data_IF_718376310416
#
_entry.id   IF_718376310416
#
_cell.length_a   1.000
_cell.length_b   1.000
_cell.length_c   1.000
_cell.angle_alpha   90.00
_cell.angle_beta   90.00
_cell.angle_gamma   90.00
#
_symmetry.space_group_name_H-M   'P 1'
#
loop_
_entity.id
_entity.type
_entity.pdbx_description
1 polymer ?
#
# COMPACT_ATOMS: atom_id res chain seq x y z
N UNK A 1 9.47 14.02 -1.35
CA UNK A 1 10.94 12.92 -2.02
C UNK A 1 11.88 13.27 -2.51
N UNK A 2 13.25 12.99 -2.16
CA UNK A 2 14.26 13.20 -3.15
C UNK A 2 15.11 11.84 -3.56
N UNK A 3 15.09 11.95 -5.30
CA UNK A 3 15.64 10.64 -5.76
C UNK A 3 16.93 10.82 -5.74
N UNK A 4 17.72 9.78 -5.36
CA UNK A 4 19.24 9.49 -5.91
C UNK A 4 19.01 8.32 -6.50
N UNK A 5 20.18 8.88 -7.99
CA UNK A 5 20.34 7.92 -9.01
C UNK A 5 21.59 6.75 -8.38
N UNK A 6 21.55 5.34 -8.42
CA UNK A 6 22.30 4.36 -7.77
C UNK A 6 22.90 3.88 -8.79
N UNK A 7 24.75 4.20 -8.92
CA UNK A 7 25.33 3.37 -9.94
C UNK A 7 25.26 2.31 -10.17
N UNK A 8 25.59 1.42 -11.55
CA UNK A 8 25.84 0.20 -11.55
C UNK A 8 27.05 -0.36 -11.10
N UNK A 9 27.51 0.40 -10.68
CA UNK A 9 29.07 -0.42 -9.76
C UNK A 9 28.79 -0.18 -8.38
N UNK A 10 28.03 -0.01 -7.85
CA UNK A 10 27.82 0.38 -6.06
C UNK A 10 27.29 -1.21 -6.49
N UNK A 11 28.31 -2.54 -6.39
CA UNK A 11 27.91 -3.92 -6.11
C UNK A 11 26.33 -4.07 -4.82
N UNK A 12 27.40 -3.77 -3.34
CA UNK A 12 26.51 -3.46 -2.30
C UNK A 12 25.34 -3.56 -2.10
N UNK A 13 24.63 -2.28 -2.92
CA UNK A 13 23.42 -1.58 -2.83
C UNK A 13 22.49 -2.04 -3.59
N UNK A 14 23.38 -1.99 -4.86
CA UNK A 14 22.61 -3.47 -6.10
C UNK A 14 21.88 -4.89 -5.68
N UNK A 15 22.98 -5.62 -4.94
CA UNK A 15 22.45 -6.70 -4.53
C UNK A 15 21.41 -6.41 -3.30
N UNK A 16 21.70 -5.38 -2.24
CA UNK A 16 19.75 -4.38 -1.81
C UNK A 16 18.92 -4.81 -2.77
N UNK A 17 19.40 -3.80 -3.61
CA UNK A 17 17.95 -3.78 -4.66
C UNK A 17 17.30 -4.83 -5.08
N UNK A 18 18.06 -5.90 -5.21
CA UNK A 18 18.04 -7.08 -6.00
C UNK A 18 16.50 -8.31 -5.12
N UNK A 19 17.52 -7.99 -4.04
CA UNK A 19 16.77 -8.94 -2.87
C UNK A 19 15.20 -7.84 -2.58
N UNK A 20 14.94 -6.47 -2.80
CA UNK A 20 13.76 -5.73 -2.29
C UNK A 20 12.97 -5.84 -3.44
N UNK A 21 13.27 -6.41 -4.72
CA UNK A 21 12.01 -6.55 -5.47
C UNK A 21 11.77 -7.72 -5.41
N UNK A 22 11.67 -8.85 -4.41
CA UNK A 22 11.20 -10.20 -4.30
C UNK A 22 10.50 -9.70 -2.92
N UNK A 23 11.08 -9.39 -2.11
CA UNK A 23 10.39 -8.63 -0.73
C UNK A 23 10.89 -7.45 0.25
N UNK A 24 10.07 -7.07 0.85
CA UNK A 24 10.46 -5.76 1.69
C UNK A 24 11.25 -6.36 2.76
N UNK A 25 12.56 -5.58 2.74
CA UNK A 25 14.11 -5.37 3.54
C UNK A 25 13.76 -4.46 4.58
N UNK A 26 13.91 -4.78 6.10
CA UNK A 26 14.57 -3.56 6.97
C UNK A 26 15.78 -3.83 6.95
N UNK A 27 16.46 -2.71 6.79
CA UNK A 27 18.08 -2.71 7.36
C UNK A 27 17.57 -1.55 8.58
N UNK A 28 18.60 -2.76 9.34
CA UNK A 28 18.82 -1.81 10.57
C UNK A 28 20.66 -1.47 11.01
N UNK A 29 20.55 -0.02 10.84
CA UNK A 29 22.36 0.11 11.50
C UNK A 29 22.83 -0.45 12.83
N UNK A 30 24.03 -0.10 13.05
CA UNK A 30 24.50 -0.40 14.47
C UNK A 30 23.91 0.84 15.61
N UNK A 31 23.72 1.51 15.45
CA UNK A 31 22.93 2.83 16.43
C UNK A 31 21.53 1.96 16.98
N UNK A 32 21.28 1.37 15.82
CA UNK A 32 19.28 0.77 16.75
C UNK A 32 18.39 1.76 15.32
N UNK A 33 19.22 2.23 14.51
CA UNK A 33 18.21 3.15 13.51
C UNK A 33 17.69 1.96 12.35
N UNK A 34 16.42 2.25 12.10
CA UNK A 34 15.63 1.13 11.13
C UNK A 34 15.20 1.87 9.90
N UNK A 35 15.56 1.38 8.73
CA UNK A 35 15.00 1.95 7.25
C UNK A 35 14.32 0.92 6.47
N UNK A 36 13.53 0.66 5.92
CA UNK A 36 12.64 0.14 4.66
C UNK A 36 13.15 0.42 3.21
N UNK A 37 13.85 -0.71 2.84
CA UNK A 37 13.83 -0.48 1.42
C UNK A 37 12.89 -1.74 0.93
N UNK A 38 12.17 -0.87 0.23
CA UNK A 38 10.72 -2.09 -1.02
C UNK A 38 11.26 -1.29 -2.09
N UNK A 39 10.68 -1.67 -3.17
CA UNK A 39 10.69 -1.22 -4.64
C UNK A 39 9.56 -0.44 -4.45
N UNK A 40 9.48 0.68 -5.62
CA UNK A 40 8.36 1.70 -5.42
C UNK A 40 7.78 0.59 -6.71
N UNK A 41 6.70 -0.10 -5.95
CA UNK A 41 5.81 -0.82 -6.93
C UNK A 41 4.57 0.34 -7.56
N UNK A 42 3.73 -0.12 -8.45
CA UNK A 42 3.55 0.99 -8.56
C UNK A 42 1.97 1.23 -7.87
N UNK A 43 2.01 -0.10 -6.79
CA UNK A 43 0.50 0.50 -5.85
C UNK A 43 0.73 1.21 -4.76
N UNK A 44 1.90 1.53 -4.78
CA UNK A 44 2.16 2.68 -3.67
C UNK A 44 2.21 4.29 -4.10
N UNK A 45 2.58 3.96 -5.38
CA UNK A 45 2.60 4.86 -6.03
C UNK A 45 1.31 5.62 -6.23
N UNK A 46 0.24 4.48 -6.67
CA UNK A 46 -0.70 4.28 -6.87
C UNK A 46 -2.00 5.20 -5.53
N UNK A 47 -1.52 4.40 -4.86
CA UNK A 47 -1.81 4.86 -3.05
C UNK A 47 -1.51 6.40 -3.18
N UNK A 48 -0.24 6.95 -3.65
CA UNK A 48 -0.02 8.58 -2.90
C UNK A 48 -0.76 9.14 -3.86
N UNK A 49 -1.10 8.48 -5.11
CA UNK A 49 -1.85 9.52 -6.25
C UNK A 49 -3.00 9.61 -6.22
N UNK A 50 -3.97 8.51 -5.50
CA UNK A 50 -5.03 8.21 -4.78
C UNK A 50 -5.49 8.75 -3.85
N UNK A 51 -4.88 9.14 -2.86
CA UNK A 51 -4.79 10.13 -1.52
C UNK A 51 -4.87 11.93 -1.95
N UNK A 52 -4.76 11.84 -3.00
CA UNK A 52 -4.63 13.70 -3.80
C UNK A 52 -6.08 13.34 -4.17
N UNK A 53 -6.93 12.56 -4.72
CA UNK A 53 -8.21 12.93 -5.14
C UNK A 53 -9.09 13.03 -3.79
N UNK A 54 -9.55 14.32 -3.29
CA UNK A 54 -9.68 14.96 -2.25
C UNK A 54 -11.37 14.45 -2.12
N UNK A 55 -12.11 14.40 -3.38
CA UNK A 55 -13.93 13.92 -3.14
C UNK A 55 -13.42 12.64 -2.94
N UNK A 56 -12.66 11.66 -3.31
CA UNK A 56 -12.81 10.16 -2.71
C UNK A 56 -12.27 10.35 -1.67
N UNK A 57 -11.20 10.85 -0.93
CA UNK A 57 -10.99 10.77 0.15
C UNK A 57 -12.06 11.17 1.16
N UNK A 58 -12.52 12.24 1.10
CA UNK A 58 -13.81 12.64 1.33
C UNK A 58 -15.31 11.74 1.38
N UNK A 59 -15.53 10.99 0.57
CA UNK A 59 -16.43 9.56 0.05
C UNK A 59 -15.91 8.51 1.28
N UNK A 60 -14.47 8.09 1.33
CA UNK A 60 -13.96 7.26 2.16
C UNK A 60 -14.25 7.59 3.55
N UNK A 61 -14.00 8.71 3.93
CA UNK A 61 -13.56 9.12 5.07
C UNK A 61 -15.35 9.36 6.14
N UNK A 62 -16.41 9.09 5.51
CA UNK A 62 -17.70 9.30 5.44
C UNK A 62 -18.38 7.73 5.62
N UNK A 63 -17.35 6.79 4.99
CA UNK A 63 -18.21 6.05 5.09
C UNK A 63 -17.53 4.67 5.57
N UNK A 64 -15.77 5.30 6.32
CA UNK A 64 -15.65 4.76 7.50
C UNK A 64 -15.85 4.81 8.69
N UNK A 65 -16.71 6.15 9.18
CA UNK A 65 -17.50 6.24 9.89
C UNK A 65 -18.87 5.67 9.61
N UNK A 66 -19.31 4.77 8.92
CA UNK A 66 -20.79 3.98 8.93
C UNK A 66 -20.90 2.65 9.65
N UNK A 67 -21.29 2.81 10.37
CA UNK A 67 -21.88 1.85 11.85
C UNK A 67 -22.91 0.68 11.39
N UNK A 68 -23.38 1.12 10.24
CA UNK A 68 -24.75 0.48 9.94
C UNK A 68 -24.06 -1.14 9.03
N UNK A 69 -24.09 -1.98 9.47
CA UNK A 69 -23.73 -3.39 9.00
C UNK A 69 -25.09 -4.18 8.52
N UNK A 70 -25.11 -4.80 7.23
CA UNK A 70 -26.15 -5.65 6.87
C UNK A 70 -25.59 -7.55 6.83
N UNK A 71 -26.36 -8.41 7.30
CA UNK A 71 -26.22 -9.71 7.23
C UNK A 71 -25.81 -10.06 5.96
N UNK A 72 -24.92 -11.14 5.97
CA UNK A 72 -24.66 -11.78 4.50
C UNK A 72 -26.75 -12.18 3.77
N UNK A 73 -27.68 -12.27 4.33
CA UNK A 73 -28.99 -12.69 4.35
C UNK A 73 -29.72 -11.62 4.06
N UNK A 74 -29.28 -10.41 4.34
CA UNK A 74 -30.02 -9.40 4.42
C UNK A 74 -29.72 -8.74 2.64
N UNK A 75 -28.07 -8.90 2.55
CA UNK A 75 -28.12 -8.17 1.61
C UNK A 75 -27.85 -9.19 0.24
N UNK A 76 -28.19 -10.21 0.46
CA UNK A 76 -28.55 -11.32 -0.58
C UNK A 76 -30.39 -11.23 -1.01
N UNK A 77 -30.80 -10.61 -0.19
CA UNK A 77 -32.57 -10.36 -0.13
C UNK A 77 -32.48 -9.35 -1.17
N UNK A 78 -31.84 -8.12 -0.78
CA UNK A 78 -31.71 -6.76 -1.19
C UNK A 78 -31.34 -7.19 -2.72
N UNK A 79 -30.45 -7.61 -2.70
CA UNK A 79 -29.70 -8.01 -4.19
C UNK A 79 -30.39 -8.90 -4.91
N UNK A 80 -31.72 -9.53 -4.86
CA UNK A 80 -32.41 -10.56 -5.38
C UNK A 80 -31.64 -11.69 -5.53
N UNK A 81 -30.56 -12.24 -4.54
CA UNK A 81 -30.05 -13.15 -4.76
C UNK A 81 -30.22 -14.55 -3.70
N UNK A 82 -31.56 -14.28 -3.41
CA UNK A 82 -32.15 -15.55 -2.35
C UNK A 82 -32.52 -16.33 -3.48
N UNK A 83 -31.17 -17.64 -3.55
CA UNK A 83 -31.32 -19.21 -4.22
C UNK A 83 -32.85 -19.36 -3.75
N UNK A 84 -33.81 -19.77 -4.28
CA UNK A 84 -34.46 -20.78 -4.15
C UNK A 84 -34.02 -22.03 -4.00
#
# INVERSE_FOLDING_TARGET
MKTITISKRTKSINDLLKQARKENIILRTSDGSEFILAEIDDFDREIELTRQNRELMKLLDLRAKQTETLSLSETKALLGLNKS
#
